data_IF_964874884098
#
_entry.id   IF_964874884098
#
_cell.length_a   1.000
_cell.length_b   1.000
_cell.length_c   1.000
_cell.angle_alpha   90.00
_cell.angle_beta   90.00
_cell.angle_gamma   90.00
#
_symmetry.space_group_name_H-M   'P 1'
#
loop_
_entity.id
_entity.type
_entity.pdbx_description
1 polymer ?
#
# COMPACT_ATOMS: atom_id res chain seq x y z
N UNK A 1 4.20 -8.61 5.09
CA UNK A 1 4.11 -8.03 5.95
C UNK A 1 3.61 -6.63 4.67
N UNK A 2 2.83 -5.71 5.45
CA UNK A 2 2.07 -4.57 4.94
C UNK A 2 2.36 -3.22 5.12
N UNK A 3 2.00 -2.22 4.11
CA UNK A 3 2.50 -0.62 4.58
C UNK A 3 1.15 -0.57 4.79
N UNK A 4 1.16 0.39 5.60
CA UNK A 4 0.21 1.53 6.31
C UNK A 4 0.28 2.74 6.37
N UNK A 5 -0.98 3.78 5.89
CA UNK A 5 -1.03 4.90 5.72
C UNK A 5 -1.45 5.48 7.56
N UNK A 6 -0.99 5.59 8.37
CA UNK A 6 -1.69 6.52 9.19
C UNK A 6 -1.74 8.14 9.40
N UNK A 7 -3.11 8.66 9.71
CA UNK A 7 -3.72 9.56 9.90
C UNK A 7 -3.94 10.27 11.17
N UNK A 8 -2.58 10.99 11.43
CA UNK A 8 -2.57 11.55 12.88
C UNK A 8 -2.62 13.03 13.48
N UNK A 9 -3.02 13.06 14.50
CA UNK A 9 -4.41 14.37 15.09
C UNK A 9 -3.53 14.54 16.64
N UNK A 10 -4.07 15.52 17.22
CA UNK A 10 -3.83 15.90 18.12
C UNK A 10 -5.09 14.74 19.62
N UNK A 11 -6.21 14.20 19.12
CA UNK A 11 -7.19 12.99 19.17
C UNK A 11 -6.73 11.98 19.04
N UNK A 12 -5.60 11.77 18.29
CA UNK A 12 -4.75 10.57 18.04
C UNK A 12 -4.41 9.36 16.48
N UNK A 13 -4.40 8.77 16.45
CA UNK A 13 -4.01 8.36 15.19
C UNK A 13 -5.09 6.73 14.89
N UNK A 14 -5.61 6.83 13.41
CA UNK A 14 -6.11 6.35 12.71
C UNK A 14 -5.32 5.58 11.57
N UNK A 15 -5.64 4.24 10.79
CA UNK A 15 -5.17 3.81 10.03
C UNK A 15 -6.26 4.06 8.90
N UNK A 16 -5.85 4.75 7.60
CA UNK A 16 -6.26 5.31 6.78
C UNK A 16 -6.18 4.94 5.00
N UNK A 17 -5.10 4.01 5.15
CA UNK A 17 -4.77 3.02 4.16
C UNK A 17 -3.98 2.07 4.04
N UNK A 18 -3.57 0.76 3.28
CA UNK A 18 -3.19 0.05 3.57
C UNK A 18 -2.53 -0.71 1.91
N UNK A 19 -1.33 -0.92 1.94
CA UNK A 19 -0.84 -1.65 1.09
C UNK A 19 0.05 -3.19 1.48
N UNK A 20 -0.40 -3.82 0.86
CA UNK A 20 0.59 -5.42 0.19
C UNK A 20 2.09 -5.27 -0.07
N UNK A 21 3.27 -5.02 0.93
CA UNK A 21 4.64 -5.45 -0.12
C UNK A 21 4.59 -6.99 -0.15
N UNK A 22 5.04 -6.98 -1.28
CA UNK A 22 5.67 -8.06 -2.21
C UNK A 22 7.10 -8.16 -2.04
N UNK A 23 7.79 -9.16 -1.92
CA UNK A 23 9.18 -9.17 -1.98
C UNK A 23 9.08 -9.47 -3.94
N UNK A 24 10.30 -8.72 -4.21
CA UNK A 24 10.57 -9.26 -5.91
C UNK A 24 10.18 -10.94 -6.12
N UNK A 25 10.82 -11.90 -5.65
CA UNK A 25 11.06 -13.44 -5.51
C UNK A 25 9.12 -13.75 -5.50
N UNK A 26 8.95 -12.89 -5.13
CA UNK A 26 6.87 -13.11 -5.25
C UNK A 26 6.25 -13.25 -6.58
N UNK A 27 6.48 -11.58 -6.97
CA UNK A 27 6.29 -11.27 -8.03
C UNK A 27 6.74 -11.99 -9.31
N UNK A 28 7.73 -11.97 -9.31
CA UNK A 28 8.52 -13.24 -10.60
C UNK A 28 7.86 -14.72 -10.63
N UNK A 29 7.16 -14.78 -9.65
CA UNK A 29 6.41 -15.87 -9.15
C UNK A 29 5.05 -15.75 -9.31
N UNK A 30 4.24 -15.55 -10.40
CA UNK A 30 2.77 -14.99 -11.22
C UNK A 30 1.97 -16.68 -10.52
N UNK A 31 2.09 -18.34 -11.09
CA UNK A 31 1.51 -19.04 -10.18
C UNK A 31 1.44 -19.10 -8.89
N UNK A 32 2.38 -18.87 -8.29
CA UNK A 32 2.10 -18.48 -6.79
C UNK A 32 1.63 -17.43 -6.33
N UNK A 33 1.52 -16.09 -6.44
CA UNK A 33 0.85 -14.79 -6.63
C UNK A 33 -0.89 -15.21 -7.19
N UNK A 34 -1.07 -15.78 -8.02
CA UNK A 34 -2.40 -16.55 -8.11
C UNK A 34 -2.87 -17.35 -7.17
N UNK A 35 -2.46 -18.15 -6.63
CA UNK A 35 -2.35 -19.25 -5.97
C UNK A 35 -2.76 -18.51 -4.59
N UNK A 36 -2.00 -17.55 -4.05
CA UNK A 36 -2.32 -16.27 -3.00
C UNK A 36 -3.47 -15.44 -3.34
N UNK A 37 -3.80 -15.19 -4.59
CA UNK A 37 -5.24 -14.11 -5.01
C UNK A 37 -4.47 -12.99 -5.17
N UNK A 38 -3.19 -12.84 -5.83
CA UNK A 38 -2.50 -11.52 -6.38
C UNK A 38 -2.77 -11.39 -7.94
N UNK A 39 -3.62 -10.55 -8.31
CA UNK A 39 -3.84 -10.25 -9.68
C UNK A 39 -2.64 -10.04 -10.05
N UNK A 40 -2.74 -10.27 -11.51
CA UNK A 40 -1.68 -10.16 -12.62
C UNK A 40 -0.74 -9.10 -13.14
N UNK A 41 -2.18 -7.54 -13.19
CA UNK A 41 -1.22 -6.69 -12.87
C UNK A 41 -0.44 -5.75 -11.48
N UNK A 42 -0.42 -6.45 -10.66
CA UNK A 42 0.29 -5.90 -9.58
C UNK A 42 1.78 -6.89 -9.57
N UNK A 43 2.31 -5.24 -9.82
CA UNK A 43 4.02 -5.84 -9.74
C UNK A 43 4.62 -5.64 -8.42
N UNK A 44 5.97 -5.19 -8.84
CA UNK A 44 7.10 -5.20 -7.80
C UNK A 44 7.12 -3.83 -7.48
N UNK A 45 6.53 -3.16 -6.22
CA UNK A 45 6.71 -1.63 -5.96
C UNK A 45 7.55 -1.85 -3.95
N UNK A 46 8.81 -0.96 -4.14
CA UNK A 46 9.53 -1.15 -2.89
C UNK A 46 8.35 -0.20 -1.56
N UNK A 47 8.12 -0.24 -0.55
CA UNK A 47 7.62 0.43 0.27
C UNK A 47 7.57 2.04 0.54
N UNK A 48 8.75 2.66 -0.21
CA UNK A 48 8.61 3.91 -0.50
C UNK A 48 7.88 4.57 -1.48
N UNK A 49 7.54 3.60 -2.65
CA UNK A 49 6.63 3.79 -3.69
C UNK A 49 4.92 3.70 -3.33
N UNK A 50 5.13 2.56 -2.71
CA UNK A 50 4.04 2.07 -2.14
C UNK A 50 3.07 3.04 -1.27
N UNK A 51 4.02 3.78 -0.60
CA UNK A 51 4.01 4.99 0.74
C UNK A 51 3.33 6.47 -0.24
N UNK A 52 4.44 6.05 -1.21
CA UNK A 52 3.79 7.18 -1.99
C UNK A 52 2.80 7.30 -2.94
N UNK A 53 2.34 6.48 -3.51
CA UNK A 53 0.92 6.21 -3.94
C UNK A 53 -0.31 6.38 -3.22
N UNK A 54 -0.15 5.40 -2.00
CA UNK A 54 -1.39 5.98 -0.75
C UNK A 54 -1.29 7.23 -0.56
N UNK A 55 -0.11 8.04 -0.06
CA UNK A 55 -0.29 9.82 0.10
C UNK A 55 -0.87 10.29 -1.15
N UNK A 56 -0.68 10.02 -2.59
CA UNK A 56 -1.37 10.34 -3.68
C UNK A 56 -2.41 10.19 -3.71
N UNK A 57 -3.42 8.84 -3.10
CA UNK A 57 -4.86 8.44 -2.95
C UNK A 57 -5.36 9.17 -1.87
N UNK A 58 -4.93 9.66 -0.46
CA UNK A 58 -5.34 10.18 0.33
C UNK A 58 -5.58 12.21 -0.37
N UNK A 59 -4.80 12.37 -1.13
CA UNK A 59 -4.52 13.80 -1.58
C UNK A 59 -5.92 13.77 -1.88
N UNK A 60 -6.15 13.15 -3.54
CA UNK A 60 -7.09 12.53 -4.20
C UNK A 60 -8.41 12.86 -3.58
N UNK A 61 -8.62 12.11 -2.37
CA UNK A 61 -9.74 12.28 -1.30
C UNK A 61 -10.06 13.34 -0.36
N UNK A 62 -9.13 14.18 -0.82
CA UNK A 62 -9.35 15.63 0.03
C UNK A 62 -9.59 15.30 1.59
N UNK A 63 -8.22 14.25 1.90
CA UNK A 63 -8.52 14.10 3.09
C UNK A 63 -7.68 15.11 3.99
N UNK A 64 -7.99 15.79 4.90
CA UNK A 64 -7.50 17.31 5.61
C UNK A 64 -5.94 17.43 5.95
N UNK A 65 -5.08 17.80 5.63
CA UNK A 65 -3.67 18.24 5.85
C UNK A 65 -3.86 19.70 6.76
N UNK A 66 -3.17 19.98 7.57
CA UNK A 66 -2.83 21.27 7.98
C UNK A 66 -1.43 20.59 9.18
#
# INVERSE_FOLDING_TARGET
IGVFLAYASDRGRALIDRELYLPKAWTENRDRCRDAGIDDDVEFATKPELAQTMLERALDAGIPFG
#
